data_IF_402802426620
#
_entry.id   IF_402802426620
#
_cell.length_a   1.000
_cell.length_b   1.000
_cell.length_c   1.000
_cell.angle_alpha   90.00
_cell.angle_beta   90.00
_cell.angle_gamma   90.00
#
_symmetry.space_group_name_H-M   'P 1'
#
loop_
_entity.id
_entity.type
_entity.pdbx_description
1 polymer ?
#
# COMPACT_ATOMS: atom_id res chain seq x y z
N UNK A 1 -6.05 67.32 -37.27
CA UNK A 1 -5.11 67.93 -37.09
C UNK A 1 -4.62 66.74 -35.57
N UNK A 2 -3.11 66.38 -36.06
CA UNK A 2 -2.52 64.87 -35.06
C UNK A 2 -2.86 66.10 -33.13
N UNK A 3 -2.67 64.80 -32.49
CA UNK A 3 -1.17 64.15 -31.73
C UNK A 3 -1.83 63.34 -30.76
N UNK A 4 -1.25 62.03 -30.63
CA UNK A 4 -0.61 61.43 -29.98
C UNK A 4 -1.61 61.15 -28.53
N UNK A 5 -1.63 59.77 -28.05
CA UNK A 5 -0.95 58.64 -27.82
C UNK A 5 -0.86 58.57 -26.47
N UNK A 6 -0.83 57.09 -26.21
CA UNK A 6 -0.54 56.63 -24.61
C UNK A 6 -1.39 57.04 -23.62
N UNK A 7 -2.30 55.53 -23.45
CA UNK A 7 -2.26 54.60 -22.07
C UNK A 7 -3.17 52.97 -22.30
N UNK A 8 -1.66 52.74 -22.97
CA UNK A 8 -1.50 51.30 -23.34
C UNK A 8 -0.63 50.92 -22.21
N UNK A 9 -1.10 50.82 -20.59
CA UNK A 9 -0.45 50.64 -19.43
C UNK A 9 -1.49 50.48 -18.42
N UNK A 10 -1.96 49.42 -17.86
CA UNK A 10 -1.66 48.59 -16.28
C UNK A 10 -2.21 47.22 -16.91
N UNK A 11 -1.83 46.27 -17.56
CA UNK A 11 -1.84 44.56 -17.43
C UNK A 11 -0.16 44.60 -17.42
N UNK A 12 0.30 44.76 -16.44
CA UNK A 12 1.54 43.90 -15.95
C UNK A 12 2.04 44.53 -14.49
N UNK A 13 1.05 44.20 -13.53
CA UNK A 13 1.54 44.46 -12.39
C UNK A 13 0.86 43.25 -10.84
N UNK A 14 1.06 41.48 -11.34
CA UNK A 14 1.09 40.60 -11.31
C UNK A 14 2.17 39.35 -11.08
N UNK A 15 3.33 39.86 -11.99
CA UNK A 15 4.43 38.67 -12.29
C UNK A 15 5.79 39.81 -12.13
N UNK A 16 5.96 40.57 -10.64
CA UNK A 16 7.73 41.13 -10.57
C UNK A 16 7.93 41.46 -8.97
N UNK A 17 7.00 40.64 -8.12
CA UNK A 17 7.50 40.98 -6.88
C UNK A 17 7.65 39.40 -5.76
N UNK A 18 8.34 38.61 -6.74
CA UNK A 18 8.93 37.12 -6.37
C UNK A 18 10.30 37.26 -7.12
N UNK A 19 10.88 37.96 -6.18
CA UNK A 19 12.41 38.04 -6.49
C UNK A 19 13.32 38.50 -6.08
N UNK A 20 13.57 38.90 -4.87
CA UNK A 20 14.03 39.23 -3.98
C UNK A 20 14.20 39.38 -2.73
N UNK A 21 14.02 37.84 -2.36
CA UNK A 21 14.00 36.74 -1.13
C UNK A 21 15.26 35.48 -1.82
N UNK A 22 16.23 35.75 -2.75
CA UNK A 22 16.76 34.82 -2.93
C UNK A 22 17.76 34.91 -1.96
N UNK A 23 17.47 33.90 -1.08
CA UNK A 23 18.95 33.41 0.06
C UNK A 23 18.59 32.41 1.09
N UNK A 24 17.22 32.01 0.97
CA UNK A 24 16.71 30.64 2.11
C UNK A 24 16.20 29.54 1.19
N UNK A 25 16.56 28.17 1.25
CA UNK A 25 15.98 26.71 0.89
C UNK A 25 15.30 26.67 1.28
N UNK A 26 14.11 27.59 1.19
CA UNK A 26 12.76 26.77 1.45
C UNK A 26 12.19 26.01 0.37
N UNK A 27 13.41 24.89 0.56
CA UNK A 27 12.71 23.71 -0.04
C UNK A 27 11.13 23.11 1.21
N UNK A 28 10.09 22.88 0.54
CA UNK A 28 9.21 22.93 1.23
C UNK A 28 9.06 21.87 1.68
N UNK A 29 8.81 22.21 3.20
CA UNK A 29 8.99 20.89 3.89
C UNK A 29 8.55 19.93 4.54
N UNK A 30 7.98 19.24 3.11
CA UNK A 30 6.41 18.03 2.80
C UNK A 30 7.98 17.30 2.80
N UNK A 31 8.11 16.95 4.30
CA UNK A 31 8.38 15.37 4.49
C UNK A 31 6.84 14.57 3.84
N UNK A 32 6.49 14.13 2.51
CA UNK A 32 5.74 13.29 2.30
C UNK A 32 6.29 11.87 3.17
N UNK A 33 4.89 11.19 3.62
CA UNK A 33 5.46 9.70 4.11
C UNK A 33 5.51 8.97 2.89
N UNK A 34 6.41 8.79 2.07
CA UNK A 34 6.73 8.10 1.09
C UNK A 34 6.85 6.48 1.71
N UNK A 35 5.98 5.78 1.23
CA UNK A 35 6.07 4.60 1.80
C UNK A 35 7.16 3.77 0.60
N UNK A 36 7.67 2.80 0.96
CA UNK A 36 8.79 2.08 0.10
C UNK A 36 8.71 0.63 0.45
N UNK A 37 8.24 -0.35 -0.37
CA UNK A 37 8.61 -1.90 -0.08
C UNK A 37 10.09 -2.27 0.01
N UNK A 38 10.23 -2.38 0.80
CA UNK A 38 11.74 -2.78 1.63
C UNK A 38 12.63 -3.74 1.21
N UNK A 39 11.13 -5.12 1.51
CA UNK A 39 11.33 -6.54 1.40
C UNK A 39 10.40 -7.31 0.93
N UNK A 40 10.87 -8.30 0.59
CA UNK A 40 9.73 -9.41 -0.50
C UNK A 40 10.29 -10.73 0.77
N UNK A 41 9.77 -11.44 1.23
CA UNK A 41 9.87 -12.95 1.58
C UNK A 41 9.07 -13.63 1.71
N UNK A 42 9.46 -14.85 0.64
CA UNK A 42 8.60 -15.84 0.31
C UNK A 42 8.99 -17.29 1.56
N UNK A 43 8.21 -18.00 1.48
CA UNK A 43 8.72 -19.60 1.76
C UNK A 43 8.73 -20.50 1.20
N UNK A 44 9.38 -22.09 0.92
CA UNK A 44 9.44 -22.68 0.12
C UNK A 44 8.16 -22.88 -0.77
N UNK A 45 7.42 -23.24 -0.01
CA UNK A 45 5.89 -23.81 -0.70
C UNK A 45 4.76 -22.75 -1.05
N UNK A 46 5.14 -21.10 -0.71
CA UNK A 46 4.31 -19.99 -1.67
C UNK A 46 5.10 -18.64 -1.61
N UNK A 47 5.14 -18.37 -2.82
CA UNK A 47 6.39 -17.65 -3.35
C UNK A 47 5.95 -16.26 -3.89
N UNK A 48 6.00 -14.71 -3.48
CA UNK A 48 5.37 -13.68 -4.02
C UNK A 48 6.07 -13.45 -5.03
N UNK A 49 5.30 -13.38 -6.77
CA UNK A 49 6.59 -13.09 -8.29
C UNK A 49 6.06 -11.91 -8.36
N UNK A 50 4.95 -10.96 -8.06
CA UNK A 50 4.71 -9.92 -8.34
C UNK A 50 3.82 -9.00 -7.54
N UNK A 51 3.95 -7.94 -6.64
CA UNK A 51 3.22 -6.81 -5.89
C UNK A 51 3.18 -5.47 -7.23
N UNK A 52 1.80 -5.51 -7.37
CA UNK A 52 1.29 -4.76 -8.21
C UNK A 52 -0.29 -3.72 -7.81
N UNK A 53 -0.15 -2.36 -8.31
CA UNK A 53 -1.47 -1.31 -7.94
C UNK A 53 -2.40 -2.18 -8.59
N UNK A 54 -3.43 -1.09 -8.79
CA UNK A 54 -4.68 -1.54 -9.50
C UNK A 54 -4.75 -1.24 -10.62
N UNK A 55 -3.68 -0.48 -11.33
CA UNK A 55 -3.49 0.02 -12.45
C UNK A 55 -2.72 -1.17 -13.03
N UNK A 56 -1.77 -2.02 -12.05
CA UNK A 56 -0.96 -3.05 -13.32
C UNK A 56 0.28 -2.59 -12.97
N UNK A 57 0.63 -1.65 -12.48
CA UNK A 57 2.03 -1.10 -12.14
C UNK A 57 2.90 -1.78 -11.02
N UNK A 58 3.97 -2.44 -11.90
CA UNK A 58 4.45 -3.55 -10.59
C UNK A 58 5.73 -2.52 -9.35
N UNK A 59 5.55 -3.34 -8.47
CA UNK A 59 6.10 -2.53 -7.53
C UNK A 59 6.95 -3.51 -6.55
N UNK A 60 8.43 -2.81 -7.23
CA UNK A 60 9.69 -3.81 -6.90
C UNK A 60 10.62 -2.86 -5.64
N UNK A 61 10.85 -4.19 -4.99
CA UNK A 61 11.74 -3.68 -3.29
C UNK A 61 12.30 -2.33 -4.05
N UNK A 62 12.33 -1.36 -3.07
CA UNK A 62 12.55 -0.05 -3.37
C UNK A 62 12.02 1.01 -3.65
N UNK A 63 11.43 0.40 -4.71
CA UNK A 63 10.39 1.28 -5.71
C UNK A 63 9.36 2.61 -4.48
N UNK A 64 9.84 3.41 -4.68
CA UNK A 64 8.91 4.93 -4.24
C UNK A 64 7.69 4.53 -4.23
N UNK A 65 6.38 4.44 -3.22
CA UNK A 65 5.37 4.78 -4.06
C UNK A 65 4.42 5.50 -2.94
N UNK A 66 3.28 6.64 -3.78
CA UNK A 66 2.55 7.77 -2.97
C UNK A 66 1.22 7.09 -2.91
N UNK A 67 1.07 6.85 -1.40
CA UNK A 67 -0.28 6.94 -0.91
C UNK A 67 -1.45 7.40 -0.72
N UNK A 68 -0.82 9.06 -1.61
CA UNK A 68 -1.55 10.19 -1.84
C UNK A 68 -3.13 9.53 -2.47
N UNK A 69 -3.93 8.24 -2.56
CA UNK A 69 -4.68 8.06 -2.91
C UNK A 69 -5.23 6.63 -1.99
N UNK A 70 -4.95 6.02 -1.15
CA UNK A 70 -4.95 4.78 -0.56
C UNK A 70 -5.19 3.10 -1.31
N UNK A 71 -4.25 3.93 -2.23
CA UNK A 71 -4.41 2.99 -3.54
C UNK A 71 -4.36 1.78 -3.09
N UNK A 72 -5.38 0.35 -3.11
CA UNK A 72 -5.06 -0.95 -2.68
C UNK A 72 -3.79 -1.40 -3.76
N UNK A 73 -3.55 -2.11 -3.18
CA UNK A 73 -1.92 -3.49 -4.14
C UNK A 73 -2.44 -4.47 -4.37
N UNK A 74 -2.66 -4.81 -4.90
CA UNK A 74 -2.51 -6.54 -5.25
C UNK A 74 -1.19 -7.56 -5.66
N UNK A 75 -1.05 -8.93 -4.87
CA UNK A 75 0.23 -9.43 -5.10
C UNK A 75 -0.71 -11.06 -5.99
N UNK A 76 0.63 -11.67 -6.63
CA UNK A 76 0.04 -12.68 -6.82
C UNK A 76 1.63 -13.81 -7.09
N UNK A 77 1.55 -15.04 -7.04
CA UNK A 77 2.72 -15.99 -7.39
C UNK A 77 2.02 -17.34 -7.39
N UNK A 78 2.80 -18.53 -7.04
CA UNK A 78 2.91 -19.49 -7.29
C UNK A 78 3.13 -20.00 -5.84
N UNK A 79 2.35 -21.60 -5.69
CA UNK A 79 2.08 -22.65 -4.29
C UNK A 79 2.37 -23.65 -4.99
N UNK A 80 2.71 -24.59 -3.73
CA UNK A 80 2.34 -26.03 -3.80
C UNK A 80 1.17 -26.02 -3.07
N UNK A 81 0.61 -25.03 -1.63
CA UNK A 81 -0.83 -25.43 -1.35
C UNK A 81 -2.00 -26.01 -2.37
N UNK A 82 -2.97 -26.68 -1.71
CA UNK A 82 -4.19 -26.97 -2.37
C UNK A 82 -5.53 -26.01 -2.42
N UNK A 83 -5.96 -26.09 -3.66
CA UNK A 83 -7.55 -24.81 -3.32
C UNK A 83 -8.07 -25.02 -2.05
N UNK A 84 -8.04 -26.08 -1.06
CA UNK A 84 -8.98 -26.11 0.00
C UNK A 84 -8.07 -25.31 1.11
N UNK A 85 -6.71 -24.67 0.96
CA UNK A 85 -6.19 -23.99 2.05
C UNK A 85 -6.64 -22.80 2.62
N UNK A 86 -6.32 -22.34 3.33
CA UNK A 86 -6.88 -20.95 4.12
C UNK A 86 -5.43 -20.02 4.50
N UNK A 87 -5.76 -19.44 3.06
CA UNK A 87 -4.66 -17.72 3.25
C UNK A 87 -5.14 -16.86 3.69
N UNK A 88 -4.90 -16.04 4.64
CA UNK A 88 -5.39 -14.52 5.11
C UNK A 88 -4.17 -13.75 4.67
N UNK A 89 -4.94 -12.56 4.29
CA UNK A 89 -3.95 -11.42 4.15
C UNK A 89 -4.07 -10.61 5.43
N UNK A 90 -3.12 -10.61 6.19
CA UNK A 90 -2.90 -9.48 7.14
C UNK A 90 -2.19 -8.46 7.68
N UNK A 91 -2.73 -6.81 7.25
CA UNK A 91 -1.72 -6.02 7.48
C UNK A 91 -1.09 -5.79 9.25
N UNK A 92 0.21 -5.65 9.40
CA UNK A 92 0.25 -5.17 10.44
C UNK A 92 1.03 -3.78 10.92
N UNK A 93 0.72 -3.33 11.58
CA UNK A 93 1.23 -1.80 12.17
C UNK A 93 2.44 -1.72 12.75
N UNK A 94 3.15 -0.51 13.37
CA UNK A 94 4.15 -0.30 13.90
C UNK A 94 4.25 -0.89 15.35
N UNK A 95 2.48 -0.64 15.77
CA UNK A 95 2.64 -0.54 17.49
C UNK A 95 1.88 -2.30 17.68
N UNK A 96 2.16 -3.29 16.24
CA UNK A 96 1.79 -4.49 17.02
C UNK A 96 0.26 -5.00 16.67
N UNK A 97 -0.50 -3.89 16.13
CA UNK A 97 -2.10 -4.10 15.62
C UNK A 97 -1.96 -4.73 14.47
N UNK A 98 -2.89 -5.49 13.80
CA UNK A 98 -3.43 -6.46 13.07
C UNK A 98 -4.43 -5.81 12.10
N UNK A 99 -4.77 -6.19 11.22
CA UNK A 99 -6.08 -5.37 10.15
C UNK A 99 -5.76 -6.58 9.27
N UNK A 100 -7.69 -6.92 9.00
CA UNK A 100 -7.57 -7.99 8.77
C UNK A 100 -7.76 -8.00 6.84
N UNK A 101 -7.56 -8.31 5.25
CA UNK A 101 -7.63 -7.63 4.53
C UNK A 101 -8.79 -8.78 3.71
N UNK A 102 -9.77 -8.16 3.03
CA UNK A 102 -10.71 -9.32 2.79
C UNK A 102 -10.88 -8.74 0.89
N UNK A 103 -10.47 -9.63 -0.30
CA UNK A 103 -10.87 -11.36 0.06
C UNK A 103 -9.52 -11.94 0.69
N UNK A 104 -10.17 -13.31 1.19
CA UNK A 104 -9.20 -14.04 1.42
C UNK A 104 -8.55 -14.58 -0.17
N UNK A 105 -6.78 -14.73 0.06
CA UNK A 105 -6.25 -15.52 -0.98
C UNK A 105 -6.67 -16.26 -1.66
N UNK A 106 -6.65 -16.21 -3.14
CA UNK A 106 -7.40 -17.68 -3.78
C UNK A 106 -6.02 -18.61 -4.32
N UNK A 107 -6.50 -19.56 -4.35
CA UNK A 107 -5.70 -20.53 -4.42
C UNK A 107 -6.60 -21.20 -5.92
N UNK A 108 -6.20 -21.39 -6.69
CA UNK A 108 -6.28 -21.83 -8.30
C UNK A 108 -4.83 -22.80 -9.30
N UNK A 109 -4.95 -23.83 -9.22
CA UNK A 109 -4.21 -24.39 -10.11
C UNK A 109 -2.71 -24.26 -10.19
N UNK A 110 -2.34 -24.15 -8.90
CA UNK A 110 -0.88 -23.98 -8.12
C UNK A 110 -0.13 -22.24 -8.23
N UNK A 111 -1.64 -21.42 -8.59
CA UNK A 111 -1.42 -20.34 -8.46
C UNK A 111 -1.94 -19.37 -7.52
N UNK A 112 -1.75 -18.35 -6.83
CA UNK A 112 -2.47 -17.66 -5.90
C UNK A 112 -2.92 -15.84 -6.32
N UNK A 113 -3.62 -15.18 -6.04
CA UNK A 113 -4.02 -14.18 -6.09
C UNK A 113 -4.50 -13.44 -4.97
N UNK A 114 -3.95 -12.53 -4.51
CA UNK A 114 -4.56 -11.70 -2.99
C UNK A 114 -4.87 -10.43 -3.72
N UNK A 115 -6.10 -10.00 -3.45
CA UNK A 115 -6.59 -8.60 -3.99
C UNK A 115 -6.87 -7.16 -2.75
N UNK A 116 -7.20 -6.03 -3.21
CA UNK A 116 -7.43 -5.12 -2.57
C UNK A 116 -6.90 -4.97 -0.97
N UNK A 117 -5.02 -4.95 -1.54
CA UNK A 117 -4.64 -5.04 0.00
C UNK A 117 -4.08 -3.14 0.16
N UNK A 118 -4.64 -3.05 1.39
CA UNK A 118 -4.69 -1.23 1.60
C UNK A 118 -3.44 -1.13 2.68
N UNK A 119 -2.40 -0.81 2.41
CA UNK A 119 -1.35 -1.03 3.18
C UNK A 119 -1.25 1.05 4.21
N UNK A 120 -2.28 1.09 4.35
CA UNK A 120 -2.63 2.33 5.13
C UNK A 120 -0.96 3.12 5.73
N UNK A 121 -0.90 4.16 6.00
CA UNK A 121 0.22 4.96 6.86
C UNK A 121 0.06 4.05 8.11
N UNK A 122 1.10 4.41 9.10
CA UNK A 122 1.57 2.91 9.82
C UNK A 122 1.58 1.98 9.68
N UNK A 123 1.18 1.29 8.02
CA UNK A 123 1.20 0.20 8.71
C UNK A 123 3.10 -0.98 7.86
N UNK A 124 3.60 -1.54 8.74
CA UNK A 124 5.15 -1.61 8.71
C UNK A 124 5.04 -3.51 7.52
N UNK A 125 4.14 -3.97 7.19
CA UNK A 125 4.31 -5.25 6.99
C UNK A 125 2.54 -5.73 6.04
N UNK A 126 3.11 -6.29 5.34
CA UNK A 126 1.64 -7.55 4.54
C UNK A 126 1.87 -8.78 5.31
N UNK A 127 1.23 -9.62 5.83
CA UNK A 127 1.31 -11.29 5.86
C UNK A 127 0.76 -11.54 5.38
N UNK A 128 1.14 -12.57 4.83
CA UNK A 128 0.46 -14.05 4.40
C UNK A 128 0.19 -15.35 5.32
N UNK A 129 -0.75 -15.45 5.60
CA UNK A 129 -1.07 -16.55 6.65
C UNK A 129 -1.71 -17.83 6.56
N UNK A 130 -1.44 -18.86 6.73
CA UNK A 130 -1.74 -20.21 6.47
C UNK A 130 -2.25 -20.36 7.71
N UNK A 131 -3.44 -20.71 7.53
CA UNK A 131 -4.21 -21.06 9.14
C UNK A 131 -4.76 -22.34 8.79
N UNK A 132 -4.97 -22.94 10.31
CA UNK A 132 -5.97 -24.36 10.30
C UNK A 132 -7.05 -23.82 10.48
N UNK A 133 -8.38 -24.96 10.74
CA UNK A 133 -9.72 -24.42 10.48
C UNK A 133 -10.26 -23.63 11.69
N UNK A 134 -9.84 -23.58 13.04
CA UNK A 134 -9.95 -22.56 13.67
C UNK A 134 -9.77 -21.18 13.35
N UNK A 135 -8.33 -20.74 12.96
CA UNK A 135 -7.64 -19.98 12.52
C UNK A 135 -8.36 -19.22 11.37
N UNK A 136 -9.38 -20.13 10.40
CA UNK A 136 -9.79 -19.58 9.40
C UNK A 136 -11.00 -19.25 9.70
N UNK A 137 -11.92 -20.21 11.00
CA UNK A 137 -13.97 -19.83 11.18
C UNK A 137 -13.11 -18.33 12.02
N UNK A 138 -11.82 -17.61 12.70
CA UNK A 138 -12.03 -16.58 13.15
C UNK A 138 -11.40 -15.46 12.51
N UNK A 139 -10.96 -15.42 11.26
CA UNK A 139 -11.11 -14.46 10.13
C UNK A 139 -12.43 -14.52 9.27
N UNK A 140 -13.14 -15.65 9.34
CA UNK A 140 -14.39 -15.68 8.27
C UNK A 140 -15.26 -14.88 9.30
N UNK A 141 -15.52 -15.00 10.61
CA UNK A 141 -16.39 -14.30 11.49
C UNK A 141 -15.99 -13.34 11.28
N UNK A 142 -15.02 -12.38 11.30
CA UNK A 142 -14.40 -11.06 11.29
C UNK A 142 -14.97 -10.44 10.08
N UNK A 143 -14.71 -11.10 8.92
CA UNK A 143 -15.01 -10.48 7.41
C UNK A 143 -16.22 -10.91 7.18
N UNK A 144 -17.66 -11.85 7.50
CA UNK A 144 -18.82 -12.25 7.77
C UNK A 144 -19.56 -10.27 8.56
N UNK A 145 -19.03 -10.42 10.07
CA UNK A 145 -19.53 -9.38 10.56
C UNK A 145 -18.66 -7.85 10.13
N UNK A 146 -18.06 -7.73 9.01
CA UNK A 146 -17.36 -6.83 8.46
C UNK A 146 -16.45 -5.82 10.02
N UNK A 147 -15.79 -6.33 10.71
CA UNK A 147 -15.04 -6.37 11.87
C UNK A 147 -13.39 -5.84 11.03
N UNK A 148 -13.35 -4.73 10.47
CA UNK A 148 -11.75 -4.41 10.02
C UNK A 148 -11.29 -3.48 10.71
N UNK A 149 -11.51 -3.42 12.09
CA UNK A 149 -11.06 -2.71 13.19
C UNK A 149 -9.62 -3.64 13.86
N UNK A 150 -8.70 -2.89 13.73
CA UNK A 150 -7.89 -3.67 14.76
C UNK A 150 -7.49 -4.05 15.20
N UNK A 151 -6.82 -5.18 15.59
CA UNK A 151 -7.02 -6.34 16.45
C UNK A 151 -5.48 -7.01 17.03
N UNK A 152 -5.28 -7.25 18.06
CA UNK A 152 -3.90 -7.36 18.88
C UNK A 152 -3.16 -8.85 19.21
N UNK A 153 -4.02 -9.87 18.36
CA UNK A 153 -3.96 -10.99 18.80
C UNK A 153 -3.89 -12.18 17.26
N UNK A 154 -3.17 -12.86 17.35
CA UNK A 154 -3.30 -13.41 15.70
C UNK A 154 -3.83 -15.22 16.23
N UNK A 155 -4.66 -15.32 15.35
CA UNK A 155 -4.92 -16.71 15.70
C UNK A 155 -3.76 -17.57 15.09
N UNK A 156 -3.74 -19.10 15.83
CA UNK A 156 -2.64 -20.23 15.69
C UNK A 156 -2.86 -19.85 13.91
N UNK A 157 -1.31 -19.85 13.31
CA UNK A 157 -0.62 -19.61 11.97
C UNK A 157 0.29 -19.97 11.66
N UNK A 158 0.24 -19.74 10.29
CA UNK A 158 2.15 -20.41 10.18
C UNK A 158 2.01 -19.06 8.90
N UNK A 159 2.97 -17.85 9.39
CA UNK A 159 3.37 -17.16 8.42
C UNK A 159 4.64 -17.98 7.24
N UNK A 160 3.72 -18.00 6.25
CA UNK A 160 4.01 -18.54 4.46
C UNK A 160 4.90 -17.17 3.91
N UNK A 161 4.82 -16.03 3.58
CA UNK A 161 5.03 -14.91 3.14
C UNK A 161 4.90 -13.35 3.74
N UNK A 162 6.15 -12.68 3.16
CA UNK A 162 5.39 -11.68 4.27
C UNK A 162 6.39 -9.88 3.12
N UNK A 163 5.70 -9.02 2.98
CA UNK A 163 6.57 -7.92 2.53
C UNK A 163 6.50 -7.21 3.44
N UNK A 164 7.66 -6.27 4.03
CA UNK A 164 7.82 -5.27 4.53
C UNK A 164 8.11 -3.62 3.66
N UNK A 165 7.51 -2.91 4.63
CA UNK A 165 6.93 -1.60 4.29
C UNK A 165 7.72 -0.57 5.25
N UNK A 166 7.67 0.51 4.69
CA UNK A 166 9.05 1.52 5.45
C UNK A 166 7.99 2.74 4.80
#
# INVERSE_FOLDING_TARGET
MNILMKWAGFISALITIINLFAGWPFKPLLSFWEHRLTKIQSSESFKIETIYTESGEVINPQDKFSYKFQIPINARGSTTFKNSDFIWVVLEDQHGGYYLQHPPTKIRDGEWRSHNIRPLDGIKNILWLKVDGLGNQFFSRRAENTEWAKFTKLPDHTLIAYAEMR
#
